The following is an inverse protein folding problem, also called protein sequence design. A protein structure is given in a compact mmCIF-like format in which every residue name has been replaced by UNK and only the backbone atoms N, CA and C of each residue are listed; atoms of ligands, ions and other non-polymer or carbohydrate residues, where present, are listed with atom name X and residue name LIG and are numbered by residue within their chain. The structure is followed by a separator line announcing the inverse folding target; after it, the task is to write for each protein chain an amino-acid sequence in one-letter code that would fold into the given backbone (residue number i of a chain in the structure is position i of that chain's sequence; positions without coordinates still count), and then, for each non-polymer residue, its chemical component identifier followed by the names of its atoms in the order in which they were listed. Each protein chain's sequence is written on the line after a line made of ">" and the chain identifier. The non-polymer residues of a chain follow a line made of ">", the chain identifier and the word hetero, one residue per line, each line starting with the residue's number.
data_IF_403759753688
#
_entry.id   IF_403759753688
#
_cell.length_a   1.000
_cell.length_b   1.000
_cell.length_c   1.000
_cell.angle_alpha   90.00
_cell.angle_beta   90.00
_cell.angle_gamma   90.00
#
_symmetry.space_group_name_H-M   'P 1'
#
loop_
_entity.id
_entity.type
_entity.pdbx_description
1 polymer ?
#
# COMPACT_ATOMS: atom_id res chain seq x y z
N UNK A 1 -14.90 -29.19 26.75
CA UNK A 1 -14.09 -28.52 25.81
C UNK A 1 -12.89 -29.25 25.76
N UNK A 2 -11.94 -30.18 25.10
CA UNK A 2 -10.79 -30.71 25.72
C UNK A 2 -9.70 -29.53 25.60
N UNK A 3 -9.02 -29.24 26.53
CA UNK A 3 -7.92 -28.64 26.94
C UNK A 3 -6.90 -28.45 25.43
N UNK A 4 -6.66 -29.16 24.76
CA UNK A 4 -5.82 -29.45 23.62
C UNK A 4 -6.81 -28.74 22.44
N UNK A 5 -7.94 -28.67 22.23
CA UNK A 5 -8.79 -28.16 21.46
C UNK A 5 -8.60 -26.37 21.72
N UNK A 6 -9.12 -25.96 22.76
CA UNK A 6 -8.37 -25.04 23.74
C UNK A 6 -7.00 -24.01 22.84
N UNK A 7 -6.11 -24.91 23.93
CA UNK A 7 -4.80 -24.62 23.46
C UNK A 7 -4.36 -24.66 21.88
N UNK A 8 -5.17 -25.44 20.85
CA UNK A 8 -5.03 -25.10 19.10
C UNK A 8 -5.52 -24.08 19.01
N UNK A 9 -7.13 -23.56 18.89
CA UNK A 9 -7.39 -22.47 18.70
C UNK A 9 -6.91 -21.29 18.86
N UNK A 10 -7.00 -21.41 20.45
CA UNK A 10 -5.61 -19.98 20.98
C UNK A 10 -4.48 -20.25 20.43
N UNK A 11 -3.19 -21.12 20.02
CA UNK A 11 -2.23 -21.13 18.97
C UNK A 11 -2.26 -20.56 17.78
N UNK A 12 -3.74 -21.33 17.06
CA UNK A 12 -3.47 -20.74 15.57
C UNK A 12 -4.08 -19.47 15.40
N UNK A 13 -5.07 -18.58 16.72
CA UNK A 13 -5.22 -17.34 16.87
C UNK A 13 -3.78 -16.46 16.91
N UNK A 14 -3.11 -16.54 17.52
CA UNK A 14 -2.18 -16.02 18.06
C UNK A 14 -1.10 -16.08 16.67
N UNK A 15 -0.77 -17.15 16.04
CA UNK A 15 0.26 -17.09 14.89
C UNK A 15 -0.49 -16.50 13.94
N UNK A 16 -1.99 -16.04 14.29
CA UNK A 16 -2.44 -15.03 12.46
C UNK A 16 -2.17 -14.28 13.43
N UNK A 17 -1.84 -13.32 13.82
CA UNK A 17 -1.34 -12.25 14.67
C UNK A 17 0.25 -11.85 14.79
N UNK A 18 0.97 -13.01 14.22
CA UNK A 18 2.52 -12.97 14.19
C UNK A 18 2.44 -11.80 13.03
N UNK A 19 2.89 -10.88 13.14
CA UNK A 19 3.06 -9.64 12.08
C UNK A 19 4.91 -10.07 11.66
N UNK A 20 5.41 -10.67 10.62
CA UNK A 20 6.60 -10.18 10.11
C UNK A 20 6.92 -9.19 10.24
N UNK A 21 8.45 -8.58 10.77
CA UNK A 21 8.80 -7.21 10.62
C UNK A 21 9.68 -6.96 9.55
N UNK A 22 8.88 -7.17 8.26
CA UNK A 22 9.34 -6.70 6.91
C UNK A 22 9.21 -5.01 6.81
N UNK A 23 10.38 -4.72 6.12
CA UNK A 23 10.38 -3.34 5.75
C UNK A 23 9.10 -3.02 4.66
N UNK A 24 8.40 -1.65 5.02
CA UNK A 24 7.25 -1.48 4.11
C UNK A 24 7.76 -1.57 2.58
N UNK A 25 7.41 -2.28 2.05
CA UNK A 25 6.80 -2.22 0.21
C UNK A 25 5.90 -2.18 -0.14
N UNK A 26 5.80 -1.58 -1.25
CA UNK A 26 4.84 -0.34 -2.32
C UNK A 26 5.33 -0.58 -3.53
N UNK A 27 4.50 -0.73 -4.86
CA UNK A 27 4.39 -0.42 -5.72
C UNK A 27 4.88 1.01 -6.26
N UNK A 28 5.34 1.01 -6.67
CA UNK A 28 6.26 2.52 -7.72
C UNK A 28 6.10 2.25 -9.19
N UNK A 29 5.16 3.50 -10.00
CA UNK A 29 5.14 3.24 -11.26
C UNK A 29 4.38 5.32 -11.61
N UNK A 30 4.71 5.60 -12.56
CA UNK A 30 3.64 6.42 -12.84
C UNK A 30 3.14 6.24 -14.82
N UNK A 31 1.61 6.64 -15.04
CA UNK A 31 1.08 6.45 -15.77
C UNK A 31 1.63 7.44 -17.18
N UNK A 32 2.16 8.43 -16.98
CA UNK A 32 2.51 10.16 -17.53
C UNK A 32 3.77 9.07 -18.25
N UNK A 33 4.79 8.62 -17.92
CA UNK A 33 5.70 8.12 -18.36
C UNK A 33 5.42 6.91 -19.35
N UNK A 34 5.12 5.90 -18.69
CA UNK A 34 4.31 4.44 -19.35
C UNK A 34 3.07 4.21 -19.19
N UNK A 35 2.28 3.98 -19.89
CA UNK A 35 0.79 3.64 -20.00
C UNK A 35 0.14 1.99 -19.06
N UNK A 36 1.41 1.77 -18.64
CA UNK A 36 1.01 0.82 -18.06
C UNK A 36 0.83 0.61 -16.43
N UNK A 37 1.15 1.63 -15.67
CA UNK A 37 0.39 2.17 -14.36
C UNK A 37 -0.87 2.72 -14.57
N UNK A 38 -1.70 1.74 -14.89
CA UNK A 38 -3.27 2.09 -14.61
C UNK A 38 -3.99 1.48 -13.97
N UNK A 39 -4.99 2.41 -13.48
CA UNK A 39 -5.84 2.08 -12.16
C UNK A 39 -6.60 0.30 -12.09
N UNK A 40 -6.54 -0.03 -13.23
CA UNK A 40 -6.76 -1.72 -13.55
C UNK A 40 -5.10 -2.23 -13.20
N UNK A 41 -4.49 -2.57 -12.58
CA UNK A 41 -3.22 -2.56 -12.06
C UNK A 41 -3.08 -4.17 -11.39
N UNK A 42 -2.75 -4.51 -12.79
CA UNK A 42 -2.93 -6.10 -13.04
C UNK A 42 -1.33 -7.05 -12.35
N UNK A 43 -1.13 -6.98 -11.48
CA UNK A 43 -0.08 -7.43 -10.46
C UNK A 43 0.58 -8.31 -10.86
N UNK A 44 0.44 -9.72 -11.49
CA UNK A 44 0.35 -10.84 -12.36
C UNK A 44 1.38 -10.61 -13.61
N UNK A 45 1.14 -9.44 -14.23
CA UNK A 45 1.83 -8.89 -15.10
C UNK A 45 3.06 -8.32 -14.78
N UNK A 46 3.39 -7.84 -14.21
CA UNK A 46 4.76 -7.10 -13.82
C UNK A 46 5.33 -7.91 -12.77
N UNK A 47 6.83 -7.89 -13.04
CA UNK A 47 8.30 -8.50 -12.52
C UNK A 47 8.39 -8.15 -10.93
N UNK A 48 7.89 -8.67 -9.67
CA UNK A 48 7.82 -8.34 -8.40
C UNK A 48 8.86 -7.86 -7.98
N UNK A 49 10.44 -7.99 -8.94
CA UNK A 49 11.68 -7.67 -8.76
C UNK A 49 12.18 -7.10 -10.19
N UNK A 50 12.52 -6.11 -10.44
CA UNK A 50 13.68 -5.62 -11.02
C UNK A 50 14.65 -5.37 -10.66
N UNK A 51 15.37 -6.29 -11.29
CA UNK A 51 17.15 -6.16 -10.84
C UNK A 51 17.41 -5.28 -11.48
N UNK A 52 17.87 -3.86 -11.19
CA UNK A 52 18.43 -2.47 -11.46
C UNK A 52 19.22 -2.61 -12.61
N UNK A 53 19.81 -3.32 -13.41
CA UNK A 53 20.64 -3.57 -13.98
C UNK A 53 19.54 -2.68 -15.77
N UNK A 54 18.44 -2.75 -16.27
CA UNK A 54 18.00 -2.02 -17.12
C UNK A 54 16.68 -1.65 -16.56
N UNK A 55 15.85 -1.29 -15.25
CA UNK A 55 14.47 -0.71 -15.32
C UNK A 55 14.47 0.49 -15.88
N UNK A 56 14.05 0.67 -16.79
CA UNK A 56 13.18 1.85 -17.37
C UNK A 56 12.49 2.41 -16.36
N UNK A 57 12.57 3.32 -15.70
CA UNK A 57 12.27 3.99 -14.28
C UNK A 57 10.74 3.92 -14.06
N UNK A 58 10.18 3.84 -15.20
CA UNK A 58 8.28 3.82 -15.37
C UNK A 58 7.85 2.57 -15.58
N UNK A 59 8.49 1.74 -15.60
CA UNK A 59 7.95 0.08 -15.64
C UNK A 59 7.34 -0.03 -14.10
N UNK A 60 6.13 -0.74 -13.72
CA UNK A 60 5.50 -0.89 -12.35
C UNK A 60 6.76 -1.80 -11.95
N UNK A 61 6.94 -1.73 -10.52
CA UNK A 61 8.06 -2.33 -9.82
C UNK A 61 7.47 -2.13 -8.13
N UNK A 62 8.08 -3.18 -7.31
CA UNK A 62 7.91 -2.89 -5.98
C UNK A 62 9.16 -2.46 -5.44
N UNK A 63 9.36 -1.15 -5.00
CA UNK A 63 10.14 -0.56 -4.22
C UNK A 63 10.51 -1.05 -2.13
N UNK A 64 11.41 -1.20 -1.75
CA UNK A 64 11.63 -0.52 0.01
C UNK A 64 11.44 0.64 -0.16
N UNK A 65 10.25 1.25 1.22
CA UNK A 65 10.41 2.42 1.24
C UNK A 65 10.86 2.96 2.17
N UNK A 66 12.01 2.10 3.13
CA UNK A 66 13.06 2.81 4.12
C UNK A 66 14.29 2.64 2.87
N UNK A 67 14.64 1.74 2.02
CA UNK A 67 15.62 2.05 1.04
C UNK A 67 15.66 2.83 0.24
N UNK A 68 14.50 3.04 -0.59
CA UNK A 68 14.39 3.60 -1.88
C UNK A 68 13.29 5.18 -2.12
N UNK A 69 13.13 5.75 -0.57
CA UNK A 69 12.82 6.82 -0.60
C UNK A 69 13.48 8.05 -1.77
N UNK A 70 13.05 8.79 -2.29
CA UNK A 70 13.24 10.22 -3.22
C UNK A 70 14.30 11.12 -1.89
N UNK A 71 15.36 10.81 -2.30
CA UNK A 71 16.04 12.03 -1.29
C UNK A 71 15.53 13.44 -0.52
N UNK A 72 14.31 14.10 -2.08
CA UNK A 72 13.61 14.81 -1.16
C UNK A 72 12.88 14.60 -0.34
N UNK A 73 12.91 13.53 0.61
CA UNK A 73 11.86 13.58 1.78
C UNK A 73 13.39 14.08 3.03
N UNK A 74 14.06 14.02 2.73
CA UNK A 74 15.11 14.47 3.80
C UNK A 74 15.00 15.82 4.68
N UNK A 75 14.59 16.28 3.63
CA UNK A 75 14.41 18.03 4.06
C UNK A 75 13.35 18.23 5.49
N UNK A 76 12.77 17.49 6.00
CA UNK A 76 11.80 17.01 6.93
C UNK A 76 12.27 16.54 8.18
N UNK A 77 13.44 16.33 8.14
CA UNK A 77 13.94 15.85 9.06
C UNK A 77 14.36 16.50 10.45
N UNK A 78 13.81 18.05 10.35
CA UNK A 78 14.41 18.91 11.30
C UNK A 78 12.91 19.21 11.94
N UNK A 79 12.15 18.58 11.47
CA UNK A 79 10.57 19.15 12.34
C UNK A 79 10.19 18.28 13.44
N UNK A 80 10.99 17.11 14.02
CA UNK A 80 11.68 16.84 15.13
C UNK A 80 9.73 15.64 15.91
N UNK A 81 9.31 15.68 14.56
CA UNK A 81 7.96 15.01 14.37
C UNK A 81 7.80 13.37 14.18
N UNK A 82 7.50 12.75 14.47
CA UNK A 82 6.55 11.47 14.24
C UNK A 82 7.07 11.44 12.62
N UNK A 83 7.44 10.66 12.36
CA UNK A 83 7.60 10.23 11.01
C UNK A 83 7.23 8.20 10.40
N UNK A 84 6.68 8.32 9.34
CA UNK A 84 5.93 7.29 9.21
C UNK A 84 6.17 6.75 7.61
N UNK A 85 6.68 5.87 7.06
CA UNK A 85 6.95 5.68 6.01
C UNK A 85 4.90 4.89 5.13
N UNK A 86 4.46 4.80 4.43
CA UNK A 86 3.51 4.74 3.48
C UNK A 86 3.33 4.35 2.33
N UNK A 87 3.05 3.54 1.75
CA UNK A 87 2.27 3.26 0.33
C UNK A 87 1.25 4.74 -0.31
N UNK A 88 1.37 4.85 -1.14
CA UNK A 88 0.57 6.27 -2.22
C UNK A 88 -0.06 5.50 -3.21
N UNK A 89 -1.10 5.78 -3.24
CA UNK A 89 -1.86 5.84 -4.63
C UNK A 89 -2.62 7.41 -4.99
N UNK A 90 -1.75 7.78 -6.05
CA UNK A 90 -2.67 9.11 -6.56
C UNK A 90 -3.00 8.98 -7.82
N UNK A 91 -4.42 9.98 -8.00
CA UNK A 91 -4.57 9.77 -9.67
C UNK A 91 -5.14 11.21 -10.28
N UNK A 92 -4.30 11.85 -10.85
CA UNK A 92 -4.80 13.34 -11.49
C UNK A 92 -5.26 13.24 -12.77
N UNK A 93 -6.16 14.22 -12.87
CA UNK A 93 -6.50 14.36 -14.03
C UNK A 93 -6.08 15.87 -14.53
N UNK A 94 -5.04 15.77 -15.73
CA UNK A 94 -4.50 17.31 -16.24
C UNK A 94 -5.89 17.79 -17.07
N UNK A 95 -6.32 18.74 -16.63
CA UNK A 95 -7.29 19.40 -17.49
C UNK A 95 -7.41 20.22 -19.02
N UNK A 96 -6.17 20.42 -19.44
CA UNK A 96 -6.02 20.54 -20.89
C UNK A 96 -6.25 19.28 -21.73
N UNK A 97 -5.43 18.18 -21.38
CA UNK A 97 -5.81 17.15 -22.35
C UNK A 97 -6.53 15.96 -22.46
N UNK A 98 -7.33 16.34 -20.35
CA UNK A 98 -8.17 15.80 -20.16
C UNK A 98 -8.06 14.07 -19.45
N UNK A 99 -6.54 13.86 -19.69
CA UNK A 99 -5.90 12.75 -19.46
C UNK A 99 -5.54 12.53 -18.01
N UNK A 100 -5.91 11.33 -17.86
CA UNK A 100 -5.40 10.50 -16.24
C UNK A 100 -4.07 10.30 -16.12
N UNK A 101 -3.86 10.70 -15.18
CA UNK A 101 -2.51 10.28 -14.86
C UNK A 101 -2.26 9.66 -13.50
N UNK A 102 -1.92 8.09 -13.37
CA UNK A 102 -1.85 7.58 -11.80
C UNK A 102 -0.66 7.29 -11.65
N UNK A 103 -0.33 7.83 -10.55
CA UNK A 103 0.95 7.53 -9.91
C UNK A 103 1.05 6.53 -8.61
N UNK A 104 2.04 5.99 -8.27
CA UNK A 104 2.38 4.89 -7.33
C UNK A 104 3.41 4.86 -6.55
N UNK A 105 3.98 5.27 -5.19
CA UNK A 105 5.07 5.23 -4.62
C UNK A 105 4.97 5.20 -2.99
N UNK A 106 6.08 5.02 -2.45
CA UNK A 106 6.12 5.43 -1.10
C UNK A 106 6.15 6.76 -0.92
N UNK A 107 5.85 7.17 0.62
CA UNK A 107 5.34 8.62 1.01
C UNK A 107 6.03 8.62 2.01
N UNK A 108 6.35 9.83 2.97
CA UNK A 108 6.16 9.46 3.96
C UNK A 108 5.08 10.84 5.30
N UNK A 109 4.68 10.47 5.82
CA UNK A 109 3.66 11.08 6.97
C UNK A 109 4.28 11.46 7.88
N UNK A 110 4.33 13.35 7.87
CA UNK A 110 4.69 13.88 9.05
C UNK A 110 3.80 14.58 9.91
N UNK A 111 4.15 14.68 10.51
CA UNK A 111 3.39 15.28 12.02
C UNK A 111 2.15 14.93 12.53
N UNK A 112 0.96 15.31 11.66
CA UNK A 112 -0.48 14.85 12.26
C UNK A 112 -0.89 14.00 11.01
N UNK A 113 -0.37 14.31 9.58
CA UNK A 113 -0.91 13.30 8.71
C UNK A 113 -0.72 12.04 9.32
N UNK A 114 -2.04 10.66 8.63
CA UNK A 114 -2.22 9.92 8.73
C UNK A 114 -2.61 9.18 7.70
N UNK A 115 -2.86 7.75 7.44
CA UNK A 115 -3.40 6.93 6.90
C UNK A 115 -4.47 7.19 6.57
N UNK A 116 -4.93 6.41 4.96
CA UNK A 116 -6.30 7.38 4.20
C UNK A 116 -6.16 8.31 3.18
N UNK A 117 -7.23 9.03 3.53
CA UNK A 117 -7.11 10.27 2.26
C UNK A 117 -5.87 10.94 2.41
N UNK A 118 -5.29 12.12 1.20
CA UNK A 118 -4.36 12.75 1.26
C UNK A 118 -4.75 13.85 1.67
N UNK A 119 -4.51 14.52 2.71
CA UNK A 119 -4.94 15.64 2.77
C UNK A 119 -3.91 16.97 2.56
N UNK A 120 -3.04 17.00 2.03
CA UNK A 120 -2.06 18.28 1.43
C UNK A 120 -1.43 17.90 -0.04
N UNK A 121 -2.69 17.39 -0.49
CA UNK A 121 -2.28 17.49 -2.08
C UNK A 121 -2.58 18.40 -3.23
N UNK A 122 -1.69 19.66 -3.26
CA UNK A 122 -1.96 20.69 -4.13
C UNK A 122 -1.84 20.43 -5.65
N UNK A 123 -2.90 20.18 -6.32
CA UNK A 123 -2.35 20.00 -7.93
C UNK A 123 -1.99 21.38 -8.35
N UNK A 124 -0.62 21.06 -9.04
CA UNK A 124 -0.23 21.93 -9.89
C UNK A 124 -0.54 22.45 -11.24
N UNK A 125 -0.98 24.30 -11.29
CA UNK A 125 -1.45 24.02 -12.38
C UNK A 125 -2.36 23.83 -12.75
N UNK A 126 -2.83 23.34 -14.08
CA UNK A 126 -4.29 22.96 -14.43
C UNK A 126 -4.31 21.97 -14.08
N UNK A 127 -3.87 20.70 -12.97
CA UNK A 127 -4.23 19.73 -12.62
C UNK A 127 -5.28 19.19 -11.65
N UNK A 128 -5.92 18.24 -11.43
CA UNK A 128 -6.98 17.98 -10.65
C UNK A 128 -7.00 16.67 -9.91
N UNK A 129 -6.55 16.61 -8.78
CA UNK A 129 -6.37 15.22 -8.05
C UNK A 129 -8.19 15.04 -8.01
N UNK A 130 -8.21 13.39 -8.69
CA UNK A 130 -8.96 13.05 -8.37
C UNK A 130 -9.46 11.71 -7.40
N UNK A 131 -8.01 11.17 -7.17
CA UNK A 131 -7.89 10.50 -6.02
C UNK A 131 -6.46 10.39 -5.54
N UNK A 132 -6.13 10.49 -3.98
CA UNK A 132 -5.26 10.12 -3.32
C UNK A 132 -5.31 9.16 -2.18
N UNK A 133 -4.91 8.31 -1.54
CA UNK A 133 -4.80 7.91 -0.47
C UNK A 133 -3.28 7.44 -0.11
N UNK A 134 -3.62 7.53 0.90
CA UNK A 134 -2.04 6.38 1.74
C UNK A 134 -2.58 5.33 2.63
N UNK A 135 -1.73 4.24 2.71
CA UNK A 135 -1.60 2.78 3.30
C UNK A 135 -0.66 2.28 3.37
N UNK A 136 -0.55 1.53 5.03
CA UNK A 136 0.46 1.12 5.61
C UNK A 136 0.67 -0.41 5.84
N UNK A 137 -0.01 -1.33 4.40
CA UNK A 137 0.04 -2.37 4.44
C UNK A 137 1.29 -2.92 3.03
N UNK A 138 1.70 -3.79 3.11
CA UNK A 138 2.67 -4.71 2.00
C UNK A 138 1.89 -4.06 0.60
N UNK A 139 2.61 -3.16 -0.09
CA UNK A 139 1.63 -3.62 -1.31
C UNK A 139 0.37 -3.05 -1.60
N UNK A 140 -0.06 -2.73 -0.60
CA UNK A 140 -1.34 -1.94 -0.32
C UNK A 140 -1.90 -1.19 -1.63
N UNK A 141 -1.09 -0.11 -2.43
CA UNK A 141 -0.90 1.05 -2.82
C UNK A 141 -1.43 0.30 -4.65
N UNK A 142 -0.82 -1.13 -4.28
CA UNK A 142 -1.57 -1.97 -6.24
C UNK A 142 -2.80 -2.29 -6.01
N UNK A 143 -3.67 -2.67 -4.91
CA UNK A 143 -4.84 -3.46 -4.60
C UNK A 143 -5.77 -2.59 -5.89
N UNK A 144 -7.00 -2.93 -6.18
CA UNK A 144 -7.86 -2.60 -6.06
C UNK A 144 -8.95 -2.86 -4.90
N UNK A 145 -9.10 -1.53 -5.02
CA UNK A 145 -9.83 -1.24 -3.41
C UNK A 145 -10.09 -3.21 -2.84
N UNK A 146 -9.20 -3.48 -2.01
CA UNK A 146 -9.90 -4.21 -1.39
C UNK A 146 -10.92 -4.30 0.02
N UNK A 147 -12.48 -4.67 -0.70
CA UNK A 147 -13.49 -4.54 0.08
C UNK A 147 -13.12 -5.27 1.55
N UNK A 148 -13.27 -5.22 2.51
CA UNK A 148 -12.71 -5.97 3.59
C UNK A 148 -13.48 -7.26 3.71
N UNK A 149 -12.63 -8.25 3.46
CA UNK A 149 -13.54 -9.31 3.89
C UNK A 149 -13.22 -9.87 5.33
N UNK A 150 -13.66 -9.14 5.77
CA UNK A 150 -14.27 -9.65 7.47
C UNK A 150 -14.24 -11.12 7.32
N UNK A 151 -15.53 -11.56 6.50
CA UNK A 151 -15.74 -13.29 6.83
C UNK A 151 -14.53 -14.32 7.19
N UNK A 152 -13.19 -14.15 6.10
CA UNK A 152 -11.98 -15.10 6.72
C UNK A 152 -11.90 -15.43 8.48
N UNK A 153 -12.72 -14.49 9.00
CA UNK A 153 -12.29 -14.76 10.13
C UNK A 153 -13.51 -15.09 10.94
N UNK A 154 -14.69 -15.54 10.27
CA UNK A 154 -15.79 -15.89 10.58
C UNK A 154 -15.70 -17.68 10.93
N UNK A 155 -15.36 -18.17 9.77
CA UNK A 155 -15.06 -19.31 9.38
C UNK A 155 -14.42 -20.27 10.94
N UNK A 156 -12.94 -20.09 11.44
CA UNK A 156 -12.57 -20.94 12.42
C UNK A 156 -13.50 -20.95 13.57
N UNK A 157 -14.85 -19.34 13.88
CA UNK A 157 -15.43 -19.40 14.77
C UNK A 157 -16.70 -20.72 14.45
N UNK A 158 -17.24 -20.64 13.64
CA UNK A 158 -18.31 -21.34 12.69
C UNK A 158 -17.53 -22.78 12.98
N UNK A 159 -16.86 -23.32 12.54
CA UNK A 159 -16.04 -24.52 12.88
C UNK A 159 -15.92 -25.22 14.63
N UNK A 160 -15.21 -24.68 15.11
CA UNK A 160 -15.25 -24.88 16.75
C UNK A 160 -16.66 -24.77 17.37
N UNK A 161 -17.78 -23.89 17.08
CA UNK A 161 -18.80 -23.92 17.60
C UNK A 161 -19.87 -25.19 17.15
N UNK A 162 -19.38 -25.83 15.33
CA UNK A 162 -20.14 -26.90 15.03
C UNK A 162 -19.46 -28.47 15.55
N UNK A 163 -18.13 -28.19 16.31
CA UNK A 163 -17.40 -29.25 16.86
C UNK A 163 -17.70 -29.72 18.47
N UNK A 164 -18.37 -28.90 18.81
CA UNK A 164 -18.82 -28.74 19.98
C UNK A 164 -20.09 -29.18 20.19
N UNK A 165 -20.67 -29.60 18.84
CA UNK A 165 -21.71 -30.73 19.15
C UNK A 165 -21.28 -31.72 19.45
#
# INVERSE_FOLDING_TARGET
>A
MNVYVLCVTVAVFVLAFITNGDALRCWKCSSDAYGRCADHFNVTLFPRYQTIQNAYSDSPHIIDCERDVPNNYQTYSNFGGYQRHVCMKKVITDRRTQRKIYSRGCHLLVGNEAVGTCTNQQAYGDDQVDFCEYCDTFECNGAQGLQKNLWVGLIPIAVALILRK
#
